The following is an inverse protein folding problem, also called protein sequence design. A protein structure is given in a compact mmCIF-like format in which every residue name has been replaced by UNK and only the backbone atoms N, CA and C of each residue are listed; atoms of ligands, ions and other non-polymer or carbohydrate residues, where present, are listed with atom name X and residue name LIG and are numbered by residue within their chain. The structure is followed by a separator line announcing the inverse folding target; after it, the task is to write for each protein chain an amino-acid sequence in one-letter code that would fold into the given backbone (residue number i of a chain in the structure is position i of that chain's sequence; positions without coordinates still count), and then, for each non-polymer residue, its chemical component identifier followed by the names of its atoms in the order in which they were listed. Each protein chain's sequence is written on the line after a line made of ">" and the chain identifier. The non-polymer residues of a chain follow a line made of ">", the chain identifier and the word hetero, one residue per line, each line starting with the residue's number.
data_IF_998783629697
#
_entry.id   IF_998783629697
#
_cell.length_a   1.000
_cell.length_b   1.000
_cell.length_c   1.000
_cell.angle_alpha   90.00
_cell.angle_beta   90.00
_cell.angle_gamma   90.00
#
_symmetry.space_group_name_H-M   'P 1'
#
loop_
_entity.id
_entity.type
_entity.pdbx_description
1 polymer ?
#
# COMPACT_ATOMS: atom_id res chain seq x y z
N UNK A 1 -18.37 -33.87 33.66
CA UNK A 1 -17.97 -32.93 32.37
C UNK A 1 -17.90 -31.89 32.97
N UNK A 2 -16.95 -30.95 33.23
CA UNK A 2 -16.72 -29.10 33.16
C UNK A 2 -18.02 -28.60 32.03
N UNK A 3 -17.89 -27.58 32.77
CA UNK A 3 -19.09 -26.53 31.60
C UNK A 3 -20.75 -26.95 31.43
N UNK A 4 -20.84 -28.12 32.34
CA UNK A 4 -22.41 -28.49 32.71
C UNK A 4 -23.01 -27.57 33.36
N UNK A 5 -24.06 -27.01 33.16
CA UNK A 5 -25.40 -26.08 33.95
C UNK A 5 -25.73 -26.53 35.29
N UNK A 6 -25.92 -25.54 36.17
CA UNK A 6 -25.99 -26.37 37.34
C UNK A 6 -27.41 -26.82 37.55
N UNK A 7 -27.16 -27.68 38.41
CA UNK A 7 -27.96 -28.67 38.66
C UNK A 7 -28.25 -30.15 37.48
N UNK A 8 -27.13 -30.18 36.99
CA UNK A 8 -26.41 -31.30 36.47
C UNK A 8 -25.98 -32.55 37.42
N UNK A 9 -26.32 -33.90 36.86
CA UNK A 9 -26.39 -34.94 37.91
C UNK A 9 -25.11 -35.08 37.89
N UNK A 10 -24.13 -35.03 39.08
CA UNK A 10 -22.71 -35.78 39.63
C UNK A 10 -22.44 -36.93 39.38
N UNK A 11 -23.61 -37.48 40.29
CA UNK A 11 -24.14 -38.89 40.48
C UNK A 11 -25.53 -39.51 40.70
N UNK A 12 -25.27 -41.39 41.01
CA UNK A 12 -26.45 -41.59 41.90
C UNK A 12 -26.47 -42.01 42.81
N UNK A 13 -26.51 -42.03 44.03
CA UNK A 13 -26.51 -43.09 45.65
C UNK A 13 -27.39 -43.59 45.72
N UNK A 14 -26.79 -44.67 46.07
CA UNK A 14 -27.23 -46.58 46.32
C UNK A 14 -27.21 -46.50 48.04
N UNK A 15 -27.76 -47.39 48.61
CA UNK A 15 -27.39 -48.10 50.31
C UNK A 15 -28.20 -49.79 50.20
N UNK A 16 -27.11 -50.27 50.72
CA UNK A 16 -27.80 -51.48 50.69
C UNK A 16 -28.52 -52.11 52.85
N UNK A 17 -29.33 -52.52 52.51
CA UNK A 17 -29.39 -52.77 54.22
C UNK A 17 -29.54 -53.90 54.66
N UNK A 18 -30.23 -54.92 55.69
CA UNK A 18 -30.04 -56.55 55.80
C UNK A 18 -31.90 -56.29 55.62
N UNK A 19 -32.67 -55.40 56.11
CA UNK A 19 -34.27 -55.45 55.76
C UNK A 19 -34.45 -54.89 53.80
N UNK A 20 -34.99 -56.17 53.42
CA UNK A 20 -35.22 -55.75 52.01
C UNK A 20 -35.87 -54.78 51.58
N UNK A 21 -37.02 -54.10 52.37
CA UNK A 21 -37.81 -53.30 52.44
C UNK A 21 -37.20 -51.54 53.35
N UNK A 22 -35.90 -51.88 53.26
CA UNK A 22 -35.41 -50.53 53.48
C UNK A 22 -35.71 -49.27 52.79
N UNK A 23 -36.32 -48.08 53.36
CA UNK A 23 -36.02 -46.76 51.93
C UNK A 23 -34.70 -46.22 53.09
N UNK A 24 -34.33 -45.22 51.70
CA UNK A 24 -33.04 -44.39 52.51
C UNK A 24 -33.45 -42.88 51.79
N UNK A 25 -32.88 -42.43 52.91
CA UNK A 25 -32.68 -40.95 52.53
C UNK A 25 -31.39 -40.20 52.63
N UNK A 26 -30.89 -39.57 51.80
CA UNK A 26 -29.44 -38.91 51.50
C UNK A 26 -29.43 -37.59 52.14
N UNK A 27 -28.22 -37.34 52.56
CA UNK A 27 -28.26 -35.77 53.18
C UNK A 27 -26.49 -35.44 53.12
N UNK A 28 -25.89 -34.38 52.93
CA UNK A 28 -24.94 -34.03 52.75
C UNK A 28 -24.27 -33.07 54.47
N UNK A 29 -23.48 -33.72 55.25
CA UNK A 29 -23.06 -33.30 56.14
C UNK A 29 -21.75 -32.95 56.25
N UNK A 30 -21.95 -32.31 56.95
CA UNK A 30 -20.26 -31.45 57.60
C UNK A 30 -19.17 -32.75 58.52
N UNK A 31 -17.74 -32.24 58.42
CA UNK A 31 -16.90 -33.35 59.10
C UNK A 31 -15.61 -33.22 57.54
N UNK A 32 -14.69 -34.37 57.99
CA UNK A 32 -13.67 -34.23 57.37
C UNK A 32 -14.03 -34.95 55.67
N UNK A 33 -13.67 -34.58 54.39
CA UNK A 33 -13.82 -34.89 53.38
C UNK A 33 -15.68 -33.89 53.21
N UNK A 34 -15.75 -32.76 53.91
CA UNK A 34 -16.77 -32.12 52.95
C UNK A 34 -17.05 -31.13 52.65
N UNK A 35 -15.12 -30.71 52.19
CA UNK A 35 -14.98 -29.40 51.43
C UNK A 35 -15.93 -28.46 50.85
N UNK A 36 -15.94 -29.68 49.97
CA UNK A 36 -16.95 -28.98 48.77
C UNK A 36 -18.58 -29.37 48.81
N UNK A 37 -18.98 -29.49 49.83
CA UNK A 37 -20.79 -29.92 50.34
C UNK A 37 -21.76 -28.59 49.43
N UNK A 38 -21.00 -27.32 49.70
CA UNK A 38 -21.93 -26.25 49.30
C UNK A 38 -22.16 -26.04 48.25
N UNK A 39 -21.23 -26.96 47.31
CA UNK A 39 -20.85 -26.82 45.58
C UNK A 39 -22.05 -27.72 45.08
N UNK A 40 -22.28 -28.90 45.57
CA UNK A 40 -23.84 -29.70 45.77
C UNK A 40 -24.96 -29.60 46.07
N UNK A 41 -26.38 -30.11 45.90
CA UNK A 41 -27.32 -30.48 46.39
C UNK A 41 -27.74 -31.80 46.05
N UNK A 42 -28.51 -32.43 47.06
CA UNK A 42 -29.11 -33.80 46.55
C UNK A 42 -30.48 -33.74 46.36
N UNK A 43 -31.00 -34.33 45.49
CA UNK A 43 -32.66 -34.43 45.12
C UNK A 43 -32.88 -36.23 45.05
N UNK A 44 -33.50 -36.19 46.11
CA UNK A 44 -33.95 -37.68 45.73
C UNK A 44 -32.39 -38.35 46.70
N UNK A 45 -32.47 -39.22 45.48
CA UNK A 45 -30.94 -40.04 45.91
C UNK A 45 -29.76 -39.51 44.17
N UNK A 46 -30.06 -38.30 43.69
CA UNK A 46 -29.05 -37.86 42.64
C UNK A 46 -28.53 -36.64 43.62
N UNK A 47 -26.92 -36.98 42.98
CA UNK A 47 -26.29 -35.73 43.93
C UNK A 47 -26.15 -34.44 42.16
N UNK A 48 -26.10 -33.46 42.52
CA UNK A 48 -26.55 -32.47 41.64
C UNK A 48 -25.68 -31.11 41.89
N UNK A 49 -24.77 -30.50 40.99
CA UNK A 49 -24.24 -29.72 41.01
C UNK A 49 -24.76 -28.18 41.15
N UNK A 50 -24.41 -27.42 42.06
CA UNK A 50 -24.98 -25.67 42.44
C UNK A 50 -24.72 -24.87 41.22
N UNK A 51 -23.59 -25.07 40.45
CA UNK A 51 -23.03 -24.31 39.29
C UNK A 51 -22.50 -25.32 38.19
N UNK A 52 -22.47 -24.16 37.39
CA UNK A 52 -21.08 -24.95 36.13
C UNK A 52 -19.35 -24.81 36.84
N UNK A 53 -19.02 -25.97 36.47
CA UNK A 53 -17.65 -25.91 37.01
C UNK A 53 -16.34 -25.96 36.00
N UNK A 54 -15.20 -25.72 36.10
CA UNK A 54 -13.98 -25.14 35.46
C UNK A 54 -13.17 -26.17 35.98
N UNK A 55 -12.46 -26.83 34.80
CA UNK A 55 -11.32 -28.04 35.10
C UNK A 55 -10.54 -27.61 35.47
N UNK A 56 -9.63 -26.32 35.00
CA UNK A 56 -8.39 -25.63 35.14
C UNK A 56 -8.37 -24.90 36.44
N UNK A 57 -10.17 -24.83 37.14
CA UNK A 57 -9.74 -24.10 38.41
C UNK A 57 -9.36 -25.18 39.49
N UNK A 58 -10.62 -26.23 38.91
CA UNK A 58 -10.34 -27.14 40.48
C UNK A 58 -10.90 -28.56 39.18
N UNK A 59 -10.00 -29.33 39.43
CA UNK A 59 -10.35 -31.15 39.03
C UNK A 59 -10.78 -31.96 39.92
N UNK A 60 -11.12 -32.14 41.09
CA UNK A 60 -11.54 -32.90 41.82
C UNK A 60 -12.65 -32.30 43.17
N UNK A 61 -13.74 -33.07 43.56
CA UNK A 61 -14.07 -32.04 44.66
C UNK A 61 -14.75 -33.12 45.72
N UNK A 62 -14.59 -32.92 47.32
CA UNK A 62 -14.77 -33.89 48.24
C UNK A 62 -16.33 -33.22 48.81
N UNK A 63 -16.81 -34.24 48.87
CA UNK A 63 -18.22 -34.53 49.67
C UNK A 63 -18.49 -35.54 50.61
N UNK A 64 -19.50 -35.33 51.67
CA UNK A 64 -19.37 -36.00 52.71
C UNK A 64 -20.96 -36.54 52.86
N UNK A 65 -21.48 -37.72 52.37
CA UNK A 65 -22.94 -37.77 52.24
C UNK A 65 -23.69 -38.89 53.82
N UNK A 66 -24.35 -38.17 54.63
CA UNK A 66 -24.71 -39.49 55.35
C UNK A 66 -26.74 -40.03 54.61
N UNK A 67 -26.47 -41.40 54.67
CA UNK A 67 -27.76 -42.14 54.16
C UNK A 67 -28.37 -42.56 55.49
N UNK A 68 -29.63 -42.56 55.76
CA UNK A 68 -30.27 -42.62 56.63
C UNK A 68 -31.01 -44.05 56.33
N UNK A 69 -31.79 -44.69 57.17
CA UNK A 69 -33.20 -45.64 57.13
C UNK A 69 -34.03 -45.07 57.54
N UNK A 70 -35.60 -45.64 57.18
CA UNK A 70 -36.67 -45.22 57.71
C UNK A 70 -36.80 -45.56 59.15
N UNK A 71 -35.38 -46.33 60.37
CA UNK A 71 -35.71 -46.91 60.78
C UNK A 71 -34.98 -46.00 61.97
N UNK A 72 -34.00 -45.15 61.40
CA UNK A 72 -32.96 -44.17 61.70
C UNK A 72 -31.68 -44.35 61.92
N UNK A 73 -31.21 -46.00 61.32
CA UNK A 73 -30.08 -46.27 61.14
C UNK A 73 -28.98 -45.53 60.07
N UNK A 74 -27.88 -44.98 60.27
CA UNK A 74 -27.29 -44.18 59.51
C UNK A 74 -25.56 -44.48 59.42
N UNK A 75 -25.38 -44.22 58.12
CA UNK A 75 -23.32 -44.51 57.65
C UNK A 75 -23.27 -43.13 57.02
N UNK A 76 -22.15 -42.39 57.22
CA UNK A 76 -21.30 -41.75 56.09
C UNK A 76 -20.63 -42.26 55.60
N UNK A 77 -20.19 -41.66 54.65
CA UNK A 77 -19.20 -41.54 53.73
C UNK A 77 -18.55 -40.61 52.98
N UNK A 78 -17.51 -40.08 52.48
CA UNK A 78 -16.75 -39.45 51.58
C UNK A 78 -16.98 -40.34 50.09
N UNK A 79 -16.67 -38.71 49.37
CA UNK A 79 -17.00 -38.95 47.91
C UNK A 79 -16.28 -38.15 46.90
N UNK A 80 -15.06 -38.93 46.34
CA UNK A 80 -15.03 -37.81 45.56
C UNK A 80 -15.24 -38.31 44.15
N UNK A 81 -15.90 -36.48 43.79
CA UNK A 81 -16.02 -36.55 42.27
C UNK A 81 -15.11 -36.05 41.06
N UNK A 82 -14.91 -36.88 40.26
CA UNK A 82 -13.82 -36.01 39.44
C UNK A 82 -14.05 -35.12 38.52
N UNK A 83 -13.69 -34.24 38.02
CA UNK A 83 -14.26 -33.46 36.78
C UNK A 83 -13.49 -33.90 35.84
N UNK A 84 -14.62 -34.27 34.38
CA UNK A 84 -13.33 -34.38 33.28
C UNK A 84 -13.84 -33.07 32.15
N UNK A 85 -12.04 -33.22 32.03
CA UNK A 85 -11.90 -32.21 30.81
C UNK A 85 -12.26 -32.11 29.62
N UNK A 86 -12.79 -30.84 29.20
CA UNK A 86 -13.05 -30.80 27.77
C UNK A 86 -12.23 -29.55 26.77
N UNK A 87 -12.10 -30.02 26.01
CA UNK A 87 -11.01 -28.79 25.43
C UNK A 87 -11.48 -27.48 25.00
N UNK A 88 -11.64 -26.36 25.30
CA UNK A 88 -12.18 -24.81 25.02
C UNK A 88 -11.23 -24.54 23.69
N UNK A 89 -11.90 -23.64 23.11
CA UNK A 89 -11.62 -23.06 22.16
C UNK A 89 -10.46 -22.14 22.32
N UNK A 90 -9.86 -22.13 20.83
CA UNK A 90 -8.27 -21.31 21.09
C UNK A 90 -8.49 -19.98 20.85
N UNK A 91 -7.73 -18.96 20.96
CA UNK A 91 -7.43 -17.76 21.03
C UNK A 91 -6.60 -17.00 20.13
N UNK A 92 -7.06 -15.93 18.76
CA UNK A 92 -6.58 -15.01 18.21
C UNK A 92 -7.42 -13.76 18.11
N UNK A 93 -6.35 -13.08 18.20
CA UNK A 93 -6.48 -11.55 17.93
C UNK A 93 -7.28 -11.04 16.93
N UNK A 94 -8.17 -9.92 16.23
CA UNK A 94 -8.08 -9.47 14.78
C UNK A 94 -7.31 -8.82 14.00
N UNK A 95 -7.41 -9.58 13.48
CA UNK A 95 -6.58 -9.46 12.48
C UNK A 95 -6.99 -7.72 11.06
N UNK A 96 -6.27 -7.04 11.17
CA UNK A 96 -6.63 -5.60 10.33
C UNK A 96 -6.34 -5.79 8.62
N UNK A 97 -7.51 -5.23 8.01
CA UNK A 97 -7.09 -5.17 6.64
C UNK A 97 -5.72 -4.96 6.12
N UNK A 98 -5.10 -5.02 4.99
CA UNK A 98 -4.52 -4.81 4.39
C UNK A 98 -4.67 -3.88 2.74
N UNK A 99 -4.28 -2.76 2.51
CA UNK A 99 -3.80 -2.10 1.65
C UNK A 99 -3.19 -1.82 1.14
N UNK A 100 -2.04 -2.17 -0.25
CA UNK A 100 -1.42 -1.92 -0.90
C UNK A 100 -1.23 -1.60 -2.05
N UNK A 101 0.06 -1.00 -2.66
CA UNK A 101 0.06 -0.76 -4.47
C UNK A 101 1.00 -2.39 -4.62
N UNK A 102 0.67 -3.13 -6.08
CA UNK A 102 1.44 -4.31 -6.30
C UNK A 102 2.85 -3.97 -5.91
N UNK A 103 3.58 -5.36 -5.66
CA UNK A 103 5.03 -5.22 -4.87
C UNK A 103 5.36 -6.49 -5.17
N UNK A 104 6.44 -6.68 -5.70
CA UNK A 104 7.41 -8.07 -5.18
C UNK A 104 8.24 -8.45 -3.89
N UNK A 105 8.11 -7.53 -3.23
CA UNK A 105 8.43 -7.57 -2.00
C UNK A 105 7.35 -8.26 -0.98
N UNK A 106 8.22 -9.07 -0.50
CA UNK A 106 7.67 -9.95 0.91
C UNK A 106 7.02 -8.63 1.91
N UNK A 107 5.47 -8.98 2.07
CA UNK A 107 4.83 -8.40 3.01
C UNK A 107 4.89 -9.29 4.20
N UNK A 108 4.48 -8.60 5.51
CA UNK A 108 4.37 -9.48 6.88
C UNK A 108 3.61 -8.41 7.47
N UNK A 109 2.60 -9.70 7.90
CA UNK A 109 1.15 -9.26 9.06
C UNK A 109 1.77 -10.31 10.02
N UNK A 110 1.48 -9.40 11.50
CA UNK A 110 1.65 -9.43 12.37
C UNK A 110 0.70 -10.33 13.32
N UNK A 111 0.74 -11.49 14.09
CA UNK A 111 -0.45 -12.18 14.54
C UNK A 111 -0.06 -12.21 16.02
N UNK A 112 -1.27 -12.14 16.77
CA UNK A 112 -0.99 -12.25 18.17
C UNK A 112 -2.49 -12.30 18.72
N UNK A 113 -2.13 -12.85 20.05
CA UNK A 113 -2.93 -13.11 21.15
C UNK A 113 -3.43 -14.88 20.86
N UNK A 114 -2.85 -15.40 20.34
CA UNK A 114 -2.74 -16.81 20.29
C UNK A 114 -2.71 -17.64 21.08
N UNK A 115 -3.14 -18.41 21.85
CA UNK A 115 -2.90 -19.39 22.93
C UNK A 115 -4.45 -20.56 22.52
N UNK A 116 -3.71 -21.98 23.24
CA UNK A 116 -4.53 -22.74 22.76
C UNK A 116 -5.96 -22.85 23.88
N UNK A 117 -6.18 -22.00 24.36
CA UNK A 117 -7.96 -21.74 25.25
C UNK A 117 -7.15 -21.44 26.82
N UNK A 118 -7.91 -22.01 27.72
CA UNK A 118 -7.83 -22.30 29.08
C UNK A 118 -6.34 -23.32 29.55
N UNK A 119 -6.52 -24.23 28.48
CA UNK A 119 -5.44 -25.55 28.34
C UNK A 119 -4.26 -24.71 28.17
N UNK A 120 -3.21 -24.42 29.32
CA UNK A 120 -1.70 -23.77 28.78
C UNK A 120 -0.72 -25.30 28.76
N UNK A 121 -0.94 -25.92 28.91
CA UNK A 121 -0.19 -27.14 28.61
C UNK A 121 -0.49 -27.81 27.02
N UNK A 122 -1.30 -27.52 26.06
CA UNK A 122 -1.65 -27.52 24.93
C UNK A 122 -1.07 -26.85 23.74
N UNK A 123 -0.66 -27.31 22.48
CA UNK A 123 0.15 -26.31 21.54
C UNK A 123 -0.69 -25.88 20.69
N UNK A 124 -0.06 -24.89 19.52
CA UNK A 124 -1.34 -24.38 18.68
C UNK A 124 -0.86 -24.61 17.47
N UNK A 125 -1.38 -24.54 16.38
CA UNK A 125 -0.77 -25.03 14.76
C UNK A 125 -1.85 -23.58 14.28
N UNK A 126 -0.84 -23.54 12.72
CA UNK A 126 -1.66 -22.51 12.30
C UNK A 126 -1.85 -22.85 10.90
N UNK A 127 -2.53 -22.42 9.86
CA UNK A 127 -3.25 -22.66 8.81
C UNK A 127 -3.81 -21.47 8.03
N UNK A 128 -3.30 -21.21 6.67
CA UNK A 128 -3.64 -20.18 6.08
C UNK A 128 -4.62 -20.50 4.56
N UNK A 129 -5.66 -19.84 4.65
CA UNK A 129 -6.07 -19.99 3.17
C UNK A 129 -6.80 -18.32 2.37
N UNK A 130 -6.96 -18.42 1.26
CA UNK A 130 -7.10 -17.40 0.75
C UNK A 130 -8.30 -17.67 -0.46
N UNK A 131 -9.40 -16.35 -0.43
CA UNK A 131 -10.70 -16.75 -1.23
C UNK A 131 -10.13 -16.70 -3.19
N UNK A 132 -8.86 -16.25 -3.10
CA UNK A 132 -7.99 -15.92 -4.50
C UNK A 132 -7.03 -16.33 -4.38
N UNK A 133 -6.46 -17.56 -4.70
CA UNK A 133 -4.76 -17.65 -4.86
C UNK A 133 -4.23 -17.44 -5.82
N UNK A 134 -4.39 -16.98 -6.43
CA UNK A 134 -4.07 -16.48 -8.21
C UNK A 134 -3.17 -15.09 -7.57
N UNK A 135 -3.59 -14.30 -6.67
CA UNK A 135 -3.48 -13.19 -6.35
C UNK A 135 -2.25 -13.19 -5.52
N UNK A 136 -1.49 -14.54 -5.08
CA UNK A 136 -0.14 -14.69 -4.01
C UNK A 136 0.66 -15.43 -5.01
N UNK A 137 1.82 -15.18 -5.25
CA UNK A 137 2.71 -15.89 -5.45
C UNK A 137 3.49 -17.23 -4.16
N UNK A 138 3.57 -16.75 -3.29
CA UNK A 138 3.58 -17.02 -1.72
C UNK A 138 2.70 -16.90 -0.68
N UNK A 139 1.73 -17.41 0.01
CA UNK A 139 1.28 -17.28 1.03
C UNK A 139 1.14 -18.27 2.36
N UNK A 140 1.95 -17.84 3.37
CA UNK A 140 1.77 -18.81 4.79
C UNK A 140 1.83 -18.01 5.79
N UNK A 141 2.09 -18.99 6.81
CA UNK A 141 1.59 -18.82 8.48
C UNK A 141 3.54 -18.86 9.16
N UNK A 142 3.78 -18.43 9.89
CA UNK A 142 4.84 -18.75 10.60
C UNK A 142 4.16 -19.44 12.08
N UNK A 143 5.36 -20.43 12.83
CA UNK A 143 4.89 -20.95 13.82
C UNK A 143 4.86 -20.14 14.78
N UNK A 144 3.53 -20.52 15.82
CA UNK A 144 3.39 -19.39 17.17
C UNK A 144 4.57 -19.64 17.94
N UNK A 145 5.12 -18.58 18.98
CA UNK A 145 6.32 -18.68 19.87
C UNK A 145 5.45 -17.52 20.64
N UNK A 146 5.45 -17.85 21.94
CA UNK A 146 4.94 -16.86 22.82
C UNK A 146 3.83 -16.20 22.48
N UNK A 147 2.77 -16.96 21.99
CA UNK A 147 1.39 -16.48 21.68
C UNK A 147 1.47 -15.12 20.11
N UNK A 148 2.82 -15.38 19.59
CA UNK A 148 2.63 -14.71 17.99
C UNK A 148 3.18 -15.61 17.45
N UNK A 149 2.71 -14.81 16.57
CA UNK A 149 3.46 -15.36 14.66
C UNK A 149 3.18 -14.63 13.66
N UNK A 150 3.69 -15.08 12.60
CA UNK A 150 3.42 -13.69 11.33
C UNK A 150 2.88 -14.34 9.98
N UNK A 151 1.84 -13.93 9.36
CA UNK A 151 1.96 -14.72 8.31
C UNK A 151 2.31 -13.93 7.14
N UNK A 152 2.84 -14.77 5.93
CA UNK A 152 3.93 -13.83 5.17
C UNK A 152 3.48 -13.95 3.78
N UNK A 153 3.32 -13.32 2.97
CA UNK A 153 2.72 -12.84 1.91
C UNK A 153 3.49 -12.44 0.75
N UNK A 154 3.13 -12.55 -0.74
CA UNK A 154 4.19 -12.05 -2.16
C UNK A 154 3.14 -12.22 -2.99
N UNK A 155 2.89 -10.51 -3.21
CA UNK A 155 1.95 -11.17 -4.41
C UNK A 155 2.22 -11.41 -5.87
N UNK A 156 1.33 -12.37 -6.60
CA UNK A 156 2.09 -12.47 -7.57
C UNK A 156 2.49 -11.53 -8.86
N UNK A 157 3.65 -12.22 -10.02
CA UNK A 157 4.03 -11.21 -10.60
C UNK A 157 2.71 -10.45 -11.20
N UNK A 158 2.49 -9.00 -11.61
CA UNK A 158 1.20 -8.44 -12.05
C UNK A 158 -0.03 -8.02 -11.98
N UNK A 159 -0.40 -9.09 -10.78
CA UNK A 159 -1.41 -9.12 -10.00
C UNK A 159 -1.55 -8.01 -9.26
N UNK A 160 -3.13 -7.77 -9.71
CA UNK A 160 -3.65 -6.82 -8.20
C UNK A 160 -5.27 -7.33 -8.14
N UNK A 161 -5.81 -6.89 -7.60
CA UNK A 161 -7.35 -7.34 -6.78
C UNK A 161 -7.47 -7.54 -5.36
N UNK A 162 -8.75 -8.35 -4.89
CA UNK A 162 -8.89 -8.33 -3.62
C UNK A 162 -9.01 -10.09 -3.01
N UNK A 163 -8.60 -10.28 -2.11
CA UNK A 163 -8.49 -11.63 -1.46
C UNK A 163 -9.08 -11.37 0.05
N UNK A 164 -10.19 -12.20 0.45
CA UNK A 164 -10.21 -12.94 1.95
C UNK A 164 -9.20 -13.58 2.24
N UNK A 165 -8.41 -13.66 2.74
CA UNK A 165 -7.51 -14.62 3.89
C UNK A 165 -8.04 -15.10 5.09
N UNK A 166 -7.76 -15.83 5.31
CA UNK A 166 -8.52 -16.96 6.53
C UNK A 166 -7.42 -17.65 7.03
N UNK A 167 -7.12 -16.96 8.45
CA UNK A 167 -6.12 -18.13 9.34
C UNK A 167 -6.65 -18.44 10.49
N UNK A 168 -6.62 -19.86 10.13
CA UNK A 168 -7.15 -20.91 11.20
C UNK A 168 -6.14 -21.32 12.80
N UNK A 169 -6.47 -21.39 13.97
CA UNK A 169 -5.72 -21.66 14.74
C UNK A 169 -6.23 -22.73 15.07
N UNK A 170 -5.43 -23.85 15.29
CA UNK A 170 -5.64 -24.98 15.83
C UNK A 170 -5.23 -25.64 16.94
N UNK A 171 -5.45 -25.78 18.16
CA UNK A 171 -4.80 -26.21 19.58
C UNK A 171 -4.83 -28.38 19.11
N UNK A 172 -4.08 -28.95 20.24
CA UNK A 172 -4.45 -30.67 20.11
C UNK A 172 -5.13 -31.12 20.91
N UNK A 173 -5.45 -30.02 21.78
CA UNK A 173 -6.80 -30.78 22.70
C UNK A 173 -7.77 -31.57 22.22
N UNK A 174 -8.32 -31.47 20.50
CA UNK A 174 -9.30 -32.08 20.58
C UNK A 174 -10.77 -31.90 20.65
N UNK A 175 -11.67 -32.83 20.13
CA UNK A 175 -13.20 -32.36 20.35
C UNK A 175 -14.05 -33.53 20.91
N UNK A 176 -13.14 -33.99 21.58
CA UNK A 176 -14.11 -34.91 22.67
C UNK A 176 -15.20 -34.43 23.25
N UNK A 177 -16.19 -34.80 24.14
CA UNK A 177 -17.00 -34.10 24.90
C UNK A 177 -17.59 -33.05 24.37
N UNK A 178 -17.54 -32.45 23.02
CA UNK A 178 -17.75 -31.56 22.38
C UNK A 178 -16.97 -30.32 22.27
N UNK A 179 -15.39 -30.47 22.81
CA UNK A 179 -14.56 -29.70 22.50
C UNK A 179 -14.45 -29.55 21.66
N UNK A 180 -13.64 -27.96 21.38
CA UNK A 180 -13.85 -26.78 19.99
C UNK A 180 -12.00 -26.84 20.21
N UNK A 181 -11.37 -27.72 18.91
CA UNK A 181 -9.85 -26.87 18.71
C UNK A 181 -9.73 -25.92 18.01
N UNK A 182 -10.86 -25.30 17.09
CA UNK A 182 -10.49 -24.79 15.95
C UNK A 182 -10.84 -23.39 16.39
N UNK A 183 -10.50 -22.32 15.79
CA UNK A 183 -11.16 -20.80 15.54
C UNK A 183 -10.54 -20.29 14.34
N UNK A 184 -10.80 -19.23 13.49
CA UNK A 184 -10.68 -18.95 12.37
C UNK A 184 -11.13 -17.20 12.05
N UNK A 185 -10.15 -16.45 11.69
CA UNK A 185 -10.17 -14.78 11.60
C UNK A 185 -9.95 -14.70 10.38
N UNK A 186 -10.67 -14.38 9.65
CA UNK A 186 -10.96 -13.55 8.27
C UNK A 186 -10.77 -11.98 8.00
N UNK A 187 -9.70 -11.55 7.20
CA UNK A 187 -9.39 -10.33 7.00
C UNK A 187 -9.28 -9.90 5.05
N UNK A 188 -8.95 -8.69 4.72
CA UNK A 188 -9.08 -8.09 3.35
C UNK A 188 -7.69 -8.15 2.91
N UNK A 189 -6.87 -8.49 2.09
CA UNK A 189 -5.94 -7.62 1.66
C UNK A 189 -6.42 -7.05 -0.03
N UNK A 190 -6.06 -6.25 -0.12
CA UNK A 190 -6.17 -5.01 -1.22
C UNK A 190 -5.25 -5.14 -1.79
N UNK A 191 -4.78 -5.56 -3.01
CA UNK A 191 -3.49 -4.72 -3.53
C UNK A 191 -3.85 -4.15 -5.46
N UNK A 192 -3.68 -2.79 -4.94
CA UNK A 192 -4.38 -2.29 -5.97
C UNK A 192 -2.71 -2.02 -7.21
N UNK A 193 -3.34 -1.93 -8.50
CA UNK A 193 -2.12 -1.90 -9.75
C UNK A 193 -1.73 -0.96 -9.67
N UNK A 194 -0.43 -1.24 -9.91
CA UNK A 194 0.71 0.07 -10.58
C UNK A 194 -0.06 1.23 -12.06
N UNK A 195 -0.15 2.05 -11.75
CA UNK A 195 -0.28 3.17 -12.82
C UNK A 195 0.28 2.39 -14.14
N UNK A 196 -0.53 2.11 -15.28
CA UNK A 196 0.19 2.04 -16.60
C UNK A 196 0.42 3.37 -17.35
N UNK A 197 1.17 3.90 -17.61
CA UNK A 197 1.65 5.27 -18.02
C UNK A 197 2.46 4.98 -19.39
N UNK A 198 1.59 5.67 -20.85
CA UNK A 198 1.76 5.88 -21.68
C UNK A 198 2.51 7.28 -22.17
N UNK A 199 3.19 7.71 -22.58
CA UNK A 199 3.86 9.30 -23.13
C UNK A 199 4.14 9.02 -24.92
N UNK A 200 3.15 9.91 -24.77
CA UNK A 200 3.11 10.19 -26.51
C UNK A 200 3.78 11.77 -26.81
N UNK A 201 4.64 12.13 -27.85
CA UNK A 201 4.76 13.77 -28.41
C UNK A 201 3.95 13.32 -29.39
N UNK A 202 3.49 14.71 -29.63
CA UNK A 202 2.86 15.29 -30.72
C UNK A 202 3.40 15.75 -32.03
N UNK A 203 4.66 15.61 -32.46
CA UNK A 203 5.92 15.85 -33.23
C UNK A 203 6.08 14.49 -33.69
N UNK A 204 6.41 13.47 -32.48
CA UNK A 204 7.11 12.30 -32.65
C UNK A 204 8.67 12.73 -31.75
N UNK A 205 9.55 11.39 -31.63
CA UNK A 205 10.91 11.82 -30.81
C UNK A 205 11.99 12.58 -31.33
N UNK A 206 11.76 12.64 -32.68
CA UNK A 206 12.74 13.72 -33.64
C UNK A 206 12.15 14.87 -34.51
N UNK A 207 13.11 15.86 -34.11
CA UNK A 207 12.50 17.12 -34.49
C UNK A 207 13.73 18.29 -34.85
N UNK A 208 13.60 19.01 -35.78
CA UNK A 208 14.52 20.38 -35.33
C UNK A 208 15.00 21.15 -34.27
N UNK A 209 16.00 21.40 -33.90
CA UNK A 209 15.92 22.31 -33.12
C UNK A 209 15.61 23.33 -32.64
N UNK A 210 15.04 24.05 -32.08
CA UNK A 210 14.05 24.63 -31.30
C UNK A 210 11.93 24.96 -32.03
N UNK A 211 12.22 23.69 -31.82
CA UNK A 211 10.61 23.30 -31.99
C UNK A 211 10.57 23.16 -30.81
N UNK A 212 9.41 23.77 -30.21
CA UNK A 212 8.10 23.06 -29.10
C UNK A 212 7.44 22.20 -29.95
N UNK A 213 7.38 20.71 -28.57
CA UNK A 213 6.52 20.01 -28.90
C UNK A 213 5.92 19.69 -27.31
N UNK A 214 4.48 19.09 -27.40
CA UNK A 214 3.60 18.84 -26.73
C UNK A 214 4.32 17.11 -25.97
N UNK A 215 4.32 16.83 -24.77
CA UNK A 215 3.75 15.35 -24.44
C UNK A 215 2.94 15.18 -23.75
N UNK A 216 2.29 14.12 -23.99
CA UNK A 216 0.75 13.56 -22.80
C UNK A 216 1.14 12.64 -22.46
N UNK A 217 1.00 12.33 -21.13
CA UNK A 217 1.47 11.26 -20.44
C UNK A 217 -0.38 10.61 -19.95
N UNK A 218 -0.62 9.34 -19.78
CA UNK A 218 -2.00 8.71 -19.39
C UNK A 218 -1.09 7.82 -18.13
N UNK A 219 -2.36 7.16 -17.56
CA UNK A 219 -2.84 6.12 -16.47
C UNK A 219 -2.83 6.33 -14.97
N UNK A 220 -3.23 7.66 -14.86
CA UNK A 220 -3.13 8.21 -13.39
C UNK A 220 -3.95 9.66 -13.46
N UNK A 221 -4.18 10.15 -11.93
CA UNK A 221 -4.77 11.27 -11.92
C UNK A 221 -3.93 11.93 -11.54
N UNK A 222 -2.56 11.90 -10.76
CA UNK A 222 -1.70 13.29 -10.51
C UNK A 222 -0.43 12.71 -11.48
N UNK A 223 0.08 13.89 -12.00
CA UNK A 223 1.34 13.91 -12.54
C UNK A 223 2.41 15.28 -12.15
N UNK A 224 3.74 14.27 -12.23
CA UNK A 224 4.34 15.11 -11.65
C UNK A 224 6.41 15.20 -12.88
N UNK A 225 6.03 16.08 -13.95
CA UNK A 225 7.30 16.02 -14.90
C UNK A 225 8.56 16.23 -14.56
N UNK A 226 9.58 15.69 -14.70
CA UNK A 226 11.07 16.05 -14.53
C UNK A 226 12.01 15.73 -15.83
N UNK A 227 13.25 15.96 -15.69
CA UNK A 227 14.36 15.39 -16.81
C UNK A 227 15.10 17.29 -17.73
N UNK A 228 15.33 16.47 -18.73
CA UNK A 228 16.24 17.01 -19.45
C UNK A 228 15.39 19.24 -18.94
N UNK A 229 16.98 19.75 -19.88
CA UNK A 229 16.18 21.58 -19.74
C UNK A 229 15.50 21.69 -21.02
N UNK A 230 14.83 22.68 -20.87
CA UNK A 230 13.80 23.24 -22.37
C UNK A 230 12.02 22.97 -21.62
N UNK A 231 12.08 22.51 -20.53
CA UNK A 231 10.68 22.62 -19.80
C UNK A 231 10.51 24.46 -19.62
N UNK A 232 9.40 24.46 -20.33
CA UNK A 232 8.57 25.68 -20.64
C UNK A 232 7.10 25.64 -19.98
N UNK A 233 6.47 24.41 -19.86
CA UNK A 233 4.76 24.37 -19.09
C UNK A 233 4.76 23.94 -17.79
N UNK A 234 3.86 23.59 -17.71
CA UNK A 234 2.90 23.35 -16.35
C UNK A 234 3.89 21.67 -15.59
N UNK A 235 4.84 21.69 -14.55
CA UNK A 235 5.02 20.39 -14.37
C UNK A 235 4.40 19.30 -13.84
N UNK A 236 2.92 19.75 -13.40
CA UNK A 236 2.46 19.37 -12.48
C UNK A 236 0.86 19.10 -13.58
N UNK A 237 0.83 18.44 -14.50
CA UNK A 237 -0.23 18.14 -15.48
C UNK A 237 -0.20 16.85 -16.24
N UNK A 238 -0.90 16.77 -16.37
CA UNK A 238 -0.92 15.38 -17.43
C UNK A 238 -0.08 16.16 -19.19
N UNK A 239 -0.45 16.85 -19.12
CA UNK A 239 0.73 17.63 -20.45
C UNK A 239 1.95 18.22 -19.92
N UNK A 240 2.76 18.15 -20.71
CA UNK A 240 4.11 18.89 -20.76
C UNK A 240 4.30 19.45 -22.37
N UNK A 241 4.97 21.06 -22.00
CA UNK A 241 4.96 21.66 -23.34
C UNK A 241 6.71 21.80 -22.84
N UNK A 242 7.44 21.21 -23.68
CA UNK A 242 8.86 21.51 -24.05
C UNK A 242 9.24 21.82 -25.24
N UNK A 243 10.88 22.53 -25.19
CA UNK A 243 11.49 22.95 -26.46
C UNK A 243 12.87 22.45 -26.04
N UNK A 244 13.21 21.23 -26.41
CA UNK A 244 14.65 20.88 -25.56
C UNK A 244 15.84 22.00 -26.34
N UNK A 245 16.52 22.14 -25.91
CA UNK A 245 17.58 22.55 -26.00
C UNK A 245 18.88 21.51 -26.18
N UNK A 246 19.17 20.76 -26.53
CA UNK A 246 20.33 20.08 -26.31
C UNK A 246 20.30 18.82 -26.91
N UNK A 247 20.63 18.27 -27.92
CA UNK A 247 20.64 17.58 -29.29
C UNK A 247 19.77 15.83 -28.40
N UNK A 248 20.02 15.41 -27.43
CA UNK A 248 19.35 15.12 -27.09
C UNK A 248 18.86 14.93 -25.70
N UNK A 249 17.40 14.91 -24.97
CA UNK A 249 16.76 15.06 -23.61
C UNK A 249 16.04 14.35 -23.28
N UNK A 250 15.90 13.26 -22.16
CA UNK A 250 14.99 12.47 -21.42
C UNK A 250 13.90 13.21 -20.74
N UNK A 251 13.02 13.26 -20.48
CA UNK A 251 11.83 13.68 -20.00
C UNK A 251 11.16 12.42 -19.10
N UNK A 252 11.16 11.98 -18.17
CA UNK A 252 10.81 11.37 -16.72
C UNK A 252 9.19 12.07 -16.24
N UNK A 253 8.09 10.89 -16.42
CA UNK A 253 6.71 11.80 -15.95
C UNK A 253 6.50 10.55 -14.51
N UNK A 254 6.55 11.24 -12.86
CA UNK A 254 5.79 10.19 -12.13
C UNK A 254 3.98 10.56 -12.51
N UNK A 255 3.58 9.30 -12.35
CA UNK A 255 2.24 9.39 -12.43
C UNK A 255 1.67 8.68 -11.14
N UNK A 256 0.25 9.18 -10.30
CA UNK A 256 -0.52 8.35 -9.32
C UNK A 256 -1.82 8.14 -9.48
N UNK A 257 -2.08 6.96 -8.94
CA UNK A 257 -3.14 6.50 -9.58
C UNK A 257 -4.58 7.11 -8.67
N UNK A 258 -5.87 6.87 -8.88
CA UNK A 258 -6.76 7.55 -7.85
C UNK A 258 -6.38 6.68 -6.42
N UNK A 259 -6.14 5.32 -6.30
CA UNK A 259 -5.84 4.86 -5.21
C UNK A 259 -4.06 4.86 -4.54
N UNK A 260 -3.53 6.08 -5.03
CA UNK A 260 -2.37 6.80 -4.78
C UNK A 260 -1.08 5.62 -5.28
N UNK A 261 -1.34 4.85 -5.89
CA UNK A 261 -0.25 4.03 -6.36
C UNK A 261 0.56 4.86 -7.62
N UNK A 262 1.84 4.90 -7.56
CA UNK A 262 2.92 5.59 -8.33
C UNK A 262 3.66 4.73 -9.13
N UNK A 263 3.71 5.20 -10.14
CA UNK A 263 5.30 4.91 -11.13
C UNK A 263 5.61 5.81 -12.07
N UNK A 264 6.81 5.75 -12.72
CA UNK A 264 7.95 6.61 -13.54
C UNK A 264 7.75 6.34 -14.99
N UNK A 265 7.22 6.52 -15.68
CA UNK A 265 7.74 6.56 -17.05
C UNK A 265 8.74 7.36 -17.82
N UNK A 266 9.46 7.42 -19.26
CA UNK A 266 10.40 8.20 -19.89
C UNK A 266 10.42 8.57 -20.97
N UNK A 267 10.54 9.38 -21.46
CA UNK A 267 10.42 9.53 -23.37
C UNK A 267 11.93 10.62 -23.54
N UNK A 268 12.54 10.02 -24.29
CA UNK A 268 13.79 10.49 -24.86
C UNK A 268 13.65 11.18 -26.30
N UNK A 269 13.34 12.58 -26.39
CA UNK A 269 13.66 13.18 -27.72
C UNK A 269 15.12 13.76 -28.23
N UNK A 270 15.08 13.48 -29.34
CA UNK A 270 16.21 14.24 -30.24
C UNK A 270 15.75 15.39 -30.90
N UNK A 271 17.21 16.23 -30.65
CA UNK A 271 16.98 17.24 -32.24
C UNK A 271 17.59 17.03 -33.10
N UNK A 272 17.22 17.29 -33.77
CA UNK A 272 18.29 17.77 -35.42
C UNK A 272 18.57 19.09 -35.40
N UNK A 273 20.17 18.92 -35.86
CA UNK A 273 21.03 20.77 -35.78
C UNK A 273 20.64 20.93 -37.49
N UNK A 274 19.57 21.92 -37.45
CA UNK A 274 19.25 22.82 -38.68
C UNK A 274 18.94 23.97 -38.61
N UNK A 275 18.95 24.60 -39.63
CA UNK A 275 18.18 26.12 -39.44
C UNK A 275 16.50 26.52 -39.65
N UNK A 276 15.81 25.19 -39.99
CA UNK A 276 14.36 24.97 -40.34
C UNK A 276 13.56 26.00 -39.41
N UNK A 277 14.02 26.14 -37.87
CA UNK A 277 13.49 26.63 -36.81
C UNK A 277 13.75 28.72 -36.83
N UNK A 278 14.92 28.96 -37.92
CA UNK A 278 15.47 29.91 -37.53
C UNK A 278 14.39 31.49 -38.51
N UNK A 279 14.01 32.07 -37.88
CA UNK A 279 13.43 33.07 -38.46
C UNK A 279 14.04 34.37 -37.71
N UNK A 280 13.83 35.91 -38.30
CA UNK A 280 14.04 37.41 -38.46
C UNK A 280 13.28 38.02 -38.09
N UNK A 281 12.72 39.03 -37.31
CA UNK A 281 12.12 40.07 -37.54
C UNK A 281 12.73 40.94 -38.61
N UNK A 282 11.33 41.77 -39.68
CA UNK A 282 11.85 42.38 -40.90
C UNK A 282 12.02 44.02 -40.63
N UNK A 283 11.77 44.31 -39.57
CA UNK A 283 11.39 45.86 -38.77
C UNK A 283 11.66 46.13 -37.66
N UNK A 284 12.52 47.20 -37.57
CA UNK A 284 12.69 47.77 -36.08
C UNK A 284 12.51 49.12 -35.97
N UNK A 285 11.68 49.32 -35.03
CA UNK A 285 11.71 50.97 -34.47
C UNK A 285 12.16 51.20 -33.29
N UNK A 286 13.63 51.51 -33.41
CA UNK A 286 14.57 52.03 -32.38
C UNK A 286 14.25 53.12 -31.63
N UNK A 287 13.20 53.15 -30.92
CA UNK A 287 12.29 54.41 -29.90
C UNK A 287 12.53 54.07 -28.58
N UNK A 288 12.90 53.10 -28.01
CA UNK A 288 13.28 52.30 -27.00
C UNK A 288 11.85 52.69 -25.98
N UNK A 289 10.79 52.13 -26.24
CA UNK A 289 9.40 51.92 -26.03
C UNK A 289 9.14 50.41 -25.92
N UNK A 290 10.70 49.48 -26.13
CA UNK A 290 10.37 48.24 -26.00
C UNK A 290 9.68 47.01 -26.73
N UNK A 291 9.22 48.00 -28.01
CA UNK A 291 8.34 47.10 -29.12
C UNK A 291 8.80 47.21 -30.79
N UNK A 292 9.82 46.37 -31.10
CA UNK A 292 10.46 46.09 -32.43
C UNK A 292 12.05 47.03 -31.99
N UNK A 293 12.45 47.50 -31.15
CA UNK A 293 13.82 47.85 -30.67
C UNK A 293 14.87 47.22 -31.24
N UNK A 294 14.61 45.93 -31.40
CA UNK A 294 16.31 45.19 -31.92
C UNK A 294 15.53 44.45 -33.04
N UNK A 295 16.43 43.79 -33.60
CA UNK A 295 16.52 42.66 -34.41
C UNK A 295 16.61 41.50 -33.74
N UNK A 296 15.62 40.90 -33.67
CA UNK A 296 15.02 39.54 -32.93
C UNK A 296 14.96 38.36 -34.45
N UNK A 297 15.96 37.64 -33.97
CA UNK A 297 16.39 36.04 -34.56
C UNK A 297 15.89 35.28 -33.76
N UNK A 298 14.66 34.44 -33.94
CA UNK A 298 13.98 33.09 -33.01
C UNK A 298 15.18 32.47 -32.81
N UNK A 299 14.82 31.53 -31.86
CA UNK A 299 15.88 30.77 -31.54
C UNK A 299 17.35 30.58 -31.54
N UNK A 300 18.04 31.81 -31.46
CA UNK A 300 19.32 32.13 -31.89
C UNK A 300 20.09 31.59 -30.49
N UNK A 301 19.05 31.60 -29.04
CA UNK A 301 19.92 31.46 -27.87
C UNK A 301 20.46 29.87 -27.75
N UNK A 302 19.49 29.04 -28.60
CA UNK A 302 20.31 27.59 -29.11
C UNK A 302 21.20 27.63 -29.94
N UNK A 303 22.07 28.53 -30.25
CA UNK A 303 23.37 28.18 -31.16
C UNK A 303 24.25 29.61 -30.89
N UNK A 304 24.74 29.09 -29.48
CA UNK A 304 25.74 30.17 -28.82
C UNK A 304 26.77 30.51 -30.01
N UNK A 305 27.31 29.62 -30.73
CA UNK A 305 28.17 29.60 -31.93
C UNK A 305 27.55 30.19 -33.18
N UNK A 306 27.38 31.68 -33.10
CA UNK A 306 26.56 32.06 -34.47
C UNK A 306 27.67 33.65 -34.32
N UNK A 307 27.49 34.18 -35.90
CA UNK A 307 27.97 35.33 -36.11
C UNK A 307 26.75 36.16 -37.39
N UNK A 308 26.66 37.59 -37.08
CA UNK A 308 25.72 37.87 -37.46
C UNK A 308 26.78 38.90 -38.07
N UNK A 309 26.17 39.42 -39.08
CA UNK A 309 26.92 40.56 -40.31
C UNK A 309 25.58 41.21 -40.77
N UNK A 310 25.63 42.52 -41.09
CA UNK A 310 24.25 43.22 -41.11
C UNK A 310 24.97 44.50 -42.51
N UNK A 311 24.72 44.28 -43.63
CA UNK A 311 25.18 45.23 -44.83
C UNK A 311 23.75 46.33 -44.85
N UNK A 312 24.78 47.61 -45.90
CA UNK A 312 24.12 48.92 -46.12
C UNK A 312 23.24 47.87 -48.12
N UNK A 313 22.82 49.12 -48.16
CA UNK A 313 22.28 48.69 -49.52
C UNK A 313 23.63 48.54 -50.73
N UNK A 314 24.00 49.00 -50.15
CA UNK A 314 25.36 48.89 -51.39
C UNK A 314 26.33 47.75 -50.91
N UNK A 315 25.95 47.04 -50.01
CA UNK A 315 26.69 45.97 -49.51
C UNK A 315 28.13 45.85 -48.84
N UNK A 316 28.04 47.03 -48.63
CA UNK A 316 29.03 47.78 -47.23
C UNK A 316 28.73 47.05 -45.94
N UNK A 317 29.21 45.84 -44.94
CA UNK A 317 29.14 45.46 -43.76
C UNK A 317 29.19 47.07 -42.67
N UNK A 318 27.93 47.63 -41.96
CA UNK A 318 27.64 48.04 -40.90
C UNK A 318 27.56 47.47 -39.40
N UNK A 319 28.26 46.04 -39.50
CA UNK A 319 27.92 45.31 -38.20
C UNK A 319 27.97 44.16 -38.46
N UNK A 320 28.76 43.57 -37.44
CA UNK A 320 29.25 42.59 -37.42
C UNK A 320 29.35 42.06 -35.84
N UNK A 321 29.07 40.75 -35.40
CA UNK A 321 29.07 40.59 -33.58
C UNK A 321 28.88 38.80 -33.73
N UNK A 322 29.95 38.11 -32.96
CA UNK A 322 29.84 36.86 -32.82
C UNK A 322 28.72 36.26 -31.65
N UNK A 323 28.64 35.68 -31.41
CA UNK A 323 27.49 35.10 -30.08
C UNK A 323 26.03 36.12 -30.09
N UNK A 324 25.56 37.14 -31.24
CA UNK A 324 24.66 37.51 -31.24
C UNK A 324 23.10 36.54 -30.64
N UNK A 325 22.63 37.26 -29.58
CA UNK A 325 21.74 37.79 -28.51
C UNK A 325 20.43 38.78 -28.89
N UNK A 326 20.20 38.96 -30.00
CA UNK A 326 19.10 39.41 -30.26
C UNK A 326 19.44 41.50 -29.85
N UNK A 327 20.27 41.95 -29.86
CA UNK A 327 20.92 43.15 -28.77
C UNK A 327 21.07 44.37 -30.19
N UNK A 328 21.03 43.65 -31.47
CA UNK A 328 21.36 45.52 -32.57
C UNK A 328 20.44 46.11 -32.71
N UNK A 329 19.95 47.00 -31.76
CA UNK A 329 19.05 48.56 -31.89
C UNK A 329 19.32 49.04 -33.08
N UNK A 330 19.85 48.78 -34.46
CA UNK A 330 20.03 49.23 -35.59
C UNK A 330 20.94 50.75 -35.06
N UNK A 331 22.12 50.40 -34.44
CA UNK A 331 22.88 51.45 -34.45
C UNK A 331 24.63 50.91 -35.28
N UNK A 332 25.62 51.82 -35.70
CA UNK A 332 27.11 51.75 -35.78
C UNK A 332 27.22 52.39 -35.27
N UNK A 333 28.62 52.02 -34.60
CA UNK A 333 29.20 52.70 -33.61
C UNK A 333 28.74 53.66 -32.30
N UNK A 334 27.14 52.93 -32.19
CA UNK A 334 26.77 54.32 -31.12
C UNK A 334 25.75 54.95 -32.11
N UNK A 335 26.01 55.33 -32.91
CA UNK A 335 24.79 55.85 -34.40
C UNK A 335 24.17 55.59 -34.80
N UNK A 336 22.62 55.87 -34.51
CA UNK A 336 21.23 55.16 -35.29
C UNK A 336 21.98 55.57 -37.08
N UNK A 337 21.49 54.37 -37.12
CA UNK A 337 21.67 54.81 -38.68
C UNK A 337 20.47 55.10 -39.50
N UNK A 338 20.35 55.46 -40.69
CA UNK A 338 19.46 56.01 -41.30
C UNK A 338 18.16 55.24 -41.37
N UNK A 339 17.19 55.61 -41.92
CA UNK A 339 15.97 54.60 -42.49
C UNK A 339 16.23 54.20 -43.32
N UNK A 340 16.18 53.14 -43.80
CA UNK A 340 16.26 52.48 -44.92
C UNK A 340 16.48 50.69 -44.77
N UNK A 341 16.61 49.88 -45.93
CA UNK A 341 16.37 48.84 -45.58
C UNK A 341 18.25 48.29 -45.76
N UNK A 342 18.42 47.10 -44.56
CA UNK A 342 19.90 46.83 -44.22
C UNK A 342 19.69 45.62 -44.55
N UNK A 343 20.80 44.35 -45.32
CA UNK A 343 20.07 43.22 -45.26
C UNK A 343 21.47 42.75 -44.16
N UNK A 344 21.15 41.32 -43.50
CA UNK A 344 21.63 40.44 -42.40
C UNK A 344 22.27 38.92 -43.14
N UNK A 345 23.25 38.87 -42.81
CA UNK A 345 23.59 37.38 -42.62
C UNK A 345 24.36 36.47 -41.43
N UNK A 346 23.18 35.67 -41.14
CA UNK A 346 23.77 35.15 -39.62
C UNK A 346 24.36 33.37 -40.12
N UNK A 347 25.90 33.49 -39.54
CA UNK A 347 26.49 32.28 -39.66
C UNK A 347 26.35 31.66 -38.49
N UNK A 348 25.17 30.11 -38.41
CA UNK A 348 25.68 29.08 -37.58
C UNK A 348 26.42 28.29 -37.65
N UNK A 349 27.72 28.31 -36.82
CA UNK A 349 28.44 28.05 -37.40
C UNK A 349 28.64 25.95 -37.35
N UNK A 350 29.53 25.46 -38.48
CA UNK A 350 28.77 23.87 -38.98
C UNK A 350 27.33 23.43 -38.86
N UNK A 351 26.40 24.63 -38.90
CA UNK A 351 24.54 24.26 -39.26
C UNK A 351 24.35 24.86 -40.04
N UNK A 352 24.69 26.30 -40.15
CA UNK A 352 24.57 26.42 -41.71
C UNK A 352 23.97 28.66 -42.00
N UNK A 353 23.71 29.20 -43.14
CA UNK A 353 24.08 30.31 -42.74
C UNK A 353 22.20 31.06 -43.07
N UNK A 354 21.72 31.78 -41.76
CA UNK A 354 19.94 32.29 -42.59
C UNK A 354 20.00 33.83 -43.00
N UNK A 355 19.57 34.37 -43.87
CA UNK A 355 19.86 35.63 -44.65
C UNK A 355 18.27 36.09 -44.65
N UNK A 356 18.55 37.64 -44.54
CA UNK A 356 17.07 38.09 -44.53
C UNK A 356 17.43 39.78 -44.73
N UNK A 357 16.58 40.54 -44.51
CA UNK A 357 16.46 42.10 -44.63
C UNK A 357 15.73 42.95 -43.13
N UNK A 358 16.38 43.83 -42.86
CA UNK A 358 15.44 44.47 -41.53
C UNK A 358 15.25 45.94 -42.26
N UNK A 359 13.67 46.44 -42.09
CA UNK A 359 13.47 48.18 -42.17
C UNK A 359 13.91 48.74 -40.54
N UNK A 360 14.73 49.89 -40.56
CA UNK A 360 14.97 50.89 -39.79
C UNK A 360 13.67 51.62 -39.98
N UNK A 361 12.53 52.34 -39.27
CA UNK A 361 11.74 53.30 -38.98
C UNK A 361 11.94 54.05 -38.02
N UNK A 362 11.84 55.64 -38.11
CA UNK A 362 12.21 56.40 -37.54
C UNK A 362 10.35 56.97 -37.12
N UNK A 363 10.08 57.38 -35.73
CA UNK A 363 9.01 57.68 -35.70
C UNK A 363 9.40 59.15 -35.25
#
# INVERSE_FOLDING_TARGET
>A
MENQPSGTTAGTLSSIAPDPNATFTYTLVAGIGSTDNDKFSIQGNTVRTLAAFDYESQQTFNIRIRTTTQYGASLEQTFTINLTDVNEIPTIADIGNQTICFTSAQQNVPLAGITPGPETNQTTTLSVSSSNNNLFSSLSVGNVSNGNATLNYRVANGQSGTAIVTVTVTDNGGTANNGINTISKSFTIIVNPLPQIAITSELGTSFSKGKTTKLTATGGVSYQWSGSSGIIGSRNASTLEVRPESASGTYTVLVTSAEGCTSTQSITLTTTEDIAQISGTNIITPNGDGVNDNLIIKNVDLYPNNELEIFDRAGRRIYSKKGYQNEWNGSFNGIPLAEGTYYYIINFIGVGKYKGFITIIKD
#
